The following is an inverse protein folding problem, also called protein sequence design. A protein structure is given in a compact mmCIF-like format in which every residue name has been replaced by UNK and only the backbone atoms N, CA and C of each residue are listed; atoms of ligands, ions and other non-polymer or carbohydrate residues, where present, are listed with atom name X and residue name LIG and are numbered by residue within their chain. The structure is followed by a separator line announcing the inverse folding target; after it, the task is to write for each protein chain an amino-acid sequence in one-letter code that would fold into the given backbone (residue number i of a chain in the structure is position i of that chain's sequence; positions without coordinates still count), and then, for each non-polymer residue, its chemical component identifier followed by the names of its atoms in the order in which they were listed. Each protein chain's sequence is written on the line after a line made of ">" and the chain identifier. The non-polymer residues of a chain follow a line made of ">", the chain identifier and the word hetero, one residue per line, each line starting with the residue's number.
data_IF_791074749648
#
_entry.id   IF_791074749648
#
_cell.length_a   1.000
_cell.length_b   1.000
_cell.length_c   1.000
_cell.angle_alpha   90.00
_cell.angle_beta   90.00
_cell.angle_gamma   90.00
#
_symmetry.space_group_name_H-M   'P 1'
#
loop_
_entity.id
_entity.type
_entity.pdbx_description
1 polymer ?
#
# COMPACT_ATOMS: atom_id res chain seq x y z
N UNK A 1 25.47 -14.78 -0.28
CA UNK A 1 25.81 -12.97 -0.52
C UNK A 1 24.45 -12.72 -0.53
N UNK A 2 23.69 -13.59 -1.70
CA UNK A 2 22.30 -12.18 -1.86
C UNK A 2 21.14 -12.83 -1.02
N UNK A 3 21.48 -13.57 0.13
CA UNK A 3 20.47 -14.16 1.56
C UNK A 3 20.54 -12.50 2.40
N UNK A 4 21.92 -12.29 2.61
CA UNK A 4 22.79 -11.26 3.37
C UNK A 4 22.22 -9.63 2.75
N UNK A 5 22.09 -9.84 2.14
CA UNK A 5 22.08 -8.29 1.15
C UNK A 5 20.28 -8.25 1.12
N UNK A 6 19.49 -9.26 1.59
CA UNK A 6 17.67 -9.09 1.56
C UNK A 6 17.92 -9.34 2.93
N UNK A 7 18.38 -9.42 3.58
CA UNK A 7 18.28 -9.60 4.96
C UNK A 7 18.10 -7.71 5.89
N UNK A 8 19.40 -7.47 4.84
CA UNK A 8 20.23 -6.10 5.40
C UNK A 8 19.41 -5.16 4.59
N UNK A 9 19.00 -5.32 3.36
CA UNK A 9 18.42 -4.03 2.68
C UNK A 9 17.29 -3.91 2.83
N UNK A 10 16.75 -5.12 2.51
CA UNK A 10 15.07 -5.36 2.20
C UNK A 10 14.69 -5.30 3.81
N UNK A 11 14.93 -5.94 4.12
CA UNK A 11 14.43 -6.46 5.78
C UNK A 11 14.56 -5.51 6.68
N UNK A 12 16.01 -5.34 7.39
CA UNK A 12 16.42 -4.33 8.08
C UNK A 12 16.04 -2.99 8.53
N UNK A 13 16.79 -2.36 6.76
CA UNK A 13 16.64 -1.00 6.43
C UNK A 13 15.31 -0.72 5.91
N UNK A 14 14.87 -1.83 4.99
CA UNK A 14 13.14 -1.40 5.32
C UNK A 14 12.20 -1.24 6.63
N UNK A 15 12.14 -2.22 7.29
CA UNK A 15 11.11 -1.63 8.47
C UNK A 15 11.70 -0.82 9.42
N UNK A 16 13.67 -0.49 9.24
CA UNK A 16 13.70 0.73 10.07
C UNK A 16 12.87 2.21 9.57
N UNK A 17 12.63 1.77 7.86
CA UNK A 17 12.35 3.19 7.25
C UNK A 17 10.56 2.99 7.85
N UNK A 18 10.20 1.94 7.51
CA UNK A 18 8.78 2.27 7.97
C UNK A 18 8.19 2.41 9.15
N UNK A 19 9.12 1.51 9.99
CA UNK A 19 8.73 2.49 11.48
C UNK A 19 8.89 3.88 11.89
N UNK A 20 9.93 4.30 10.92
CA UNK A 20 10.01 5.60 11.17
C UNK A 20 9.00 6.22 10.23
N UNK A 21 8.42 5.59 9.48
CA UNK A 21 6.95 6.05 8.89
C UNK A 21 6.26 6.26 9.60
N UNK A 22 5.42 5.52 10.10
CA UNK A 22 4.76 4.84 11.74
C UNK A 22 4.70 6.57 12.51
N UNK A 23 6.01 6.59 12.89
CA UNK A 23 5.85 7.80 13.85
C UNK A 23 5.76 8.98 13.28
N UNK A 24 5.90 9.09 12.04
CA UNK A 24 5.86 10.86 10.97
C UNK A 24 4.44 10.67 10.82
N UNK A 25 4.21 10.02 10.12
CA UNK A 25 2.60 9.96 9.37
C UNK A 25 1.36 9.48 10.37
N UNK A 26 1.70 8.55 11.11
CA UNK A 26 0.81 7.31 12.16
C UNK A 26 0.52 5.85 11.42
N UNK A 27 -0.11 5.07 12.16
CA UNK A 27 -0.60 4.14 11.53
C UNK A 27 -1.38 3.71 10.43
N UNK A 28 -2.72 4.26 10.19
CA UNK A 28 -3.09 4.07 9.56
C UNK A 28 -2.81 4.57 8.01
N UNK A 29 -1.76 6.12 8.09
CA UNK A 29 -1.44 6.56 6.87
C UNK A 29 -0.39 5.68 6.47
N UNK A 30 0.20 5.01 7.20
CA UNK A 30 1.72 4.35 7.44
C UNK A 30 1.46 2.34 6.29
N UNK A 31 -0.29 2.33 6.95
CA UNK A 31 -0.56 1.21 6.50
C UNK A 31 -1.55 0.96 4.93
N UNK A 32 -1.80 2.71 4.21
CA UNK A 32 -1.82 2.31 3.09
C UNK A 32 -0.85 2.59 2.20
N UNK A 33 0.25 3.11 2.63
CA UNK A 33 1.69 2.52 1.75
C UNK A 33 1.90 1.35 1.57
N UNK A 34 1.86 0.54 2.98
CA UNK A 34 2.24 -0.82 3.10
C UNK A 34 1.67 -2.12 1.83
N UNK A 35 0.07 -1.15 1.56
CA UNK A 35 -0.88 -2.20 0.69
C UNK A 35 -0.21 -2.06 0.03
N UNK A 36 0.61 -1.37 -1.33
CA UNK A 36 1.34 -0.89 -2.30
C UNK A 36 2.47 -2.03 -2.79
N UNK A 37 2.88 -2.73 -1.59
CA UNK A 37 3.62 -4.00 -2.28
C UNK A 37 2.83 -4.93 -2.76
N UNK A 38 1.64 -5.43 -3.51
CA UNK A 38 1.68 -6.28 -4.00
C UNK A 38 1.44 -5.30 -5.62
N UNK A 39 1.40 -4.23 -5.54
CA UNK A 39 1.67 -3.24 -6.84
C UNK A 39 3.53 -3.31 -7.53
N UNK A 40 4.05 -2.98 -6.47
CA UNK A 40 5.29 -2.96 -6.55
C UNK A 40 6.12 -4.52 -7.33
N UNK A 41 5.58 -5.89 -6.41
CA UNK A 41 5.61 -7.33 -6.66
C UNK A 41 5.90 -7.64 -7.97
N UNK A 42 4.14 -7.35 -8.71
CA UNK A 42 3.77 -7.73 -9.43
C UNK A 42 4.02 -6.70 -10.93
N UNK A 43 4.64 -5.46 -10.52
CA UNK A 43 5.47 -4.68 -11.34
C UNK A 43 7.00 -5.67 -11.31
N UNK A 44 7.63 -5.67 -10.25
CA UNK A 44 9.07 -6.62 -10.02
C UNK A 44 8.95 -7.81 -10.86
N UNK A 45 7.85 -8.69 -10.76
CA UNK A 45 8.40 -9.95 -11.10
C UNK A 45 7.91 -9.05 -12.70
N UNK A 46 7.03 -8.45 -13.57
CA UNK A 46 7.08 -8.57 -14.90
C UNK A 46 8.90 -8.04 -15.30
N UNK A 47 9.00 -6.35 -14.58
CA UNK A 47 10.40 -6.12 -15.14
C UNK A 47 11.63 -7.32 -14.43
N UNK A 48 11.84 -7.42 -13.43
CA UNK A 48 13.19 -8.54 -13.68
C UNK A 48 13.17 -9.99 -13.98
N UNK A 49 12.11 -10.64 -13.51
CA UNK A 49 11.47 -11.96 -13.99
C UNK A 49 11.47 -12.49 -15.13
N UNK A 50 11.19 -11.24 -15.70
CA UNK A 50 10.10 -11.15 -17.40
C UNK A 50 8.84 -12.08 -17.33
N UNK A 51 8.25 -12.08 -16.01
CA UNK A 51 6.73 -13.06 -15.92
C UNK A 51 5.56 -12.31 -17.05
N UNK A 52 4.58 -13.03 -17.42
CA UNK A 52 3.98 -12.23 -18.17
C UNK A 52 2.57 -11.64 -17.03
N UNK A 53 2.05 -10.38 -16.67
CA UNK A 53 1.26 -10.56 -15.79
C UNK A 53 -0.31 -11.53 -16.57
N UNK A 54 -0.80 -12.28 -15.14
CA UNK A 54 -1.97 -12.80 -15.99
C UNK A 54 -3.01 -12.63 -14.94
N UNK A 55 -3.93 -13.39 -15.66
CA UNK A 55 -5.61 -12.82 -15.65
C UNK A 55 -5.88 -12.76 -13.85
N UNK A 56 -5.06 -13.59 -13.64
CA UNK A 56 -5.56 -13.95 -11.81
C UNK A 56 -4.66 -13.18 -11.03
N UNK A 57 -3.89 -12.71 -11.52
CA UNK A 57 -2.76 -11.75 -10.94
C UNK A 57 -3.42 -9.94 -10.77
N UNK A 58 -4.23 -9.94 -12.04
CA UNK A 58 -5.18 -8.73 -11.85
C UNK A 58 -6.02 -8.48 -11.33
N UNK A 59 -6.84 -10.04 -11.20
CA UNK A 59 -8.01 -10.19 -10.21
C UNK A 59 -7.82 -10.47 -8.93
N UNK A 60 -6.77 -10.63 -8.74
CA UNK A 60 -5.72 -10.22 -7.02
C UNK A 60 -5.57 -9.02 -6.36
N UNK A 61 -4.76 -8.50 -7.78
CA UNK A 61 -4.34 -6.83 -7.45
C UNK A 61 -5.89 -6.29 -7.29
N UNK A 62 -6.97 -6.52 -7.76
CA UNK A 62 -7.90 -5.75 -7.42
C UNK A 62 -8.78 -5.99 -6.27
N UNK A 63 -8.44 -6.93 -5.80
CA UNK A 63 -9.12 -7.56 -4.50
C UNK A 63 -8.81 -6.78 -3.55
N UNK A 64 -7.11 -6.97 -3.90
CA UNK A 64 -6.53 -5.98 -2.63
C UNK A 64 -6.99 -4.57 -2.62
N UNK A 65 -6.77 -3.92 -3.49
CA UNK A 65 -6.95 -3.00 -4.10
C UNK A 65 -8.57 -2.64 -2.98
N UNK A 66 -9.22 -3.23 -3.28
CA UNK A 66 -10.70 -3.66 -2.68
C UNK A 66 -10.62 -3.49 -1.19
N UNK A 67 -9.96 -4.24 -0.99
CA UNK A 67 -9.84 -4.68 0.50
C UNK A 67 -9.25 -3.04 1.28
N UNK A 68 -8.04 -2.71 0.34
CA UNK A 68 -7.79 -1.28 1.14
C UNK A 68 -8.24 -0.16 1.05
N UNK A 69 -9.20 -0.37 0.41
CA UNK A 69 -10.05 1.10 0.32
C UNK A 69 -11.23 0.41 1.46
N UNK A 70 -11.67 -0.74 1.73
CA UNK A 70 -12.52 -0.81 2.66
C UNK A 70 -11.88 -1.08 4.08
N UNK A 71 -10.97 -1.21 4.08
CA UNK A 71 -10.16 -1.43 5.48
C UNK A 71 -9.06 -0.31 6.16
N UNK A 72 -9.10 0.71 5.22
CA UNK A 72 -8.50 2.55 5.58
C UNK A 72 -9.00 3.35 5.76
N UNK A 73 -10.11 2.95 5.98
CA UNK A 73 -11.13 4.06 6.33
C UNK A 73 -11.11 5.40 5.57
N UNK A 74 -10.64 5.20 4.09
CA UNK A 74 -10.63 6.17 3.73
C UNK A 74 -11.71 6.77 2.75
N UNK A 75 -12.81 5.74 2.56
CA UNK A 75 -14.27 6.03 2.30
C UNK A 75 -15.11 7.12 3.75
N UNK A 76 -14.91 6.94 4.53
CA UNK A 76 -15.37 7.30 6.08
C UNK A 76 -14.91 8.66 6.08
N UNK A 77 -13.66 8.94 5.29
CA UNK A 77 -13.11 10.22 5.67
C UNK A 77 -13.77 11.01 4.60
N UNK A 78 -14.02 10.67 3.52
CA UNK A 78 -14.40 10.70 2.06
C UNK A 78 -15.86 11.62 2.09
N UNK A 79 -17.20 11.05 3.44
CA UNK A 79 -17.96 11.18 2.95
C UNK A 79 -18.06 12.05 4.25
N UNK A 80 -16.99 12.33 5.33
CA UNK A 80 -17.24 13.54 6.10
C UNK A 80 -17.22 14.91 5.64
N UNK A 81 -16.25 14.65 4.65
CA UNK A 81 -15.68 16.19 4.31
C UNK A 81 -16.69 16.84 3.47
N UNK A 82 -17.17 15.49 2.11
CA UNK A 82 -18.17 15.97 1.35
C UNK A 82 -19.60 16.15 2.46
N UNK A 83 -19.98 15.80 3.41
CA UNK A 83 -20.95 16.37 4.32
C UNK A 83 -20.79 17.43 4.97
N UNK A 84 -19.61 17.85 5.33
CA UNK A 84 -18.79 19.04 6.16
C UNK A 84 -19.01 20.68 5.04
N UNK A 85 -18.69 20.09 3.50
CA UNK A 85 -18.95 20.95 2.50
C UNK A 85 -20.51 21.26 2.19
N UNK A 86 -21.37 20.34 2.17
CA UNK A 86 -22.80 20.73 1.79
C UNK A 86 -23.04 21.38 3.18
N UNK A 87 -22.76 21.19 4.42
CA UNK A 87 -23.25 21.87 5.57
C UNK A 87 -22.91 23.26 5.22
N UNK A 88 -21.54 23.87 5.27
CA UNK A 88 -21.41 25.60 4.92
C UNK A 88 -21.52 25.99 3.74
N UNK A 89 -22.50 25.30 2.78
CA UNK A 89 -22.74 26.36 1.72
C UNK A 89 -24.60 26.44 1.79
N UNK A 90 -24.56 26.54 3.18
CA UNK A 90 -26.21 26.74 3.52
C UNK A 90 -25.64 28.19 4.00
#
# INVERSE_FOLDING_TARGET
>A
MIFLASAVLATALGHMIYNKAIQQIGAAESAIFINLNPLFSLLGAYLFLGESISLSQILGFSLIVLGVILGSGMLDESRVLSRRSKALGK
#
